data_IF_665433223567
#
_entry.id   IF_665433223567
#
_cell.length_a   1.000
_cell.length_b   1.000
_cell.length_c   1.000
_cell.angle_alpha   90.00
_cell.angle_beta   90.00
_cell.angle_gamma   90.00
#
_symmetry.space_group_name_H-M   'P 1'
#
loop_
_entity.id
_entity.type
_entity.pdbx_description
1 polymer ?
#
# COMPACT_ATOMS: atom_id res chain seq x y z
N UNK A 1 -26.48 -36.87 -20.33
CA UNK A 1 -25.89 -35.56 -21.43
C UNK A 1 -24.92 -34.73 -20.83
N UNK A 2 -24.30 -34.11 -21.36
CA UNK A 2 -23.01 -33.42 -20.81
C UNK A 2 -23.71 -32.06 -20.53
N UNK A 3 -23.82 -31.31 -19.54
CA UNK A 3 -25.13 -30.04 -18.88
C UNK A 3 -24.12 -29.03 -19.57
N UNK A 4 -24.76 -28.12 -20.53
CA UNK A 4 -24.67 -26.88 -21.06
C UNK A 4 -24.82 -25.88 -19.95
N UNK A 5 -24.24 -24.80 -19.65
CA UNK A 5 -24.66 -23.84 -19.04
C UNK A 5 -25.70 -22.47 -19.69
N UNK A 6 -26.70 -23.12 -19.83
CA UNK A 6 -28.02 -22.40 -20.56
C UNK A 6 -29.16 -22.18 -19.45
N UNK A 7 -29.39 -22.89 -18.30
CA UNK A 7 -29.96 -23.04 -17.21
C UNK A 7 -31.49 -24.13 -17.51
N UNK A 8 -31.00 -25.10 -18.75
CA UNK A 8 -31.70 -26.19 -18.80
C UNK A 8 -30.76 -27.33 -17.60
N UNK A 9 -32.20 -28.40 -17.69
CA UNK A 9 -31.59 -29.36 -16.85
C UNK A 9 -31.27 -30.73 -18.65
N UNK A 10 -30.65 -30.60 -19.06
CA UNK A 10 -29.97 -31.66 -20.23
C UNK A 10 -30.26 -33.21 -20.13
N UNK A 11 -30.07 -33.83 -18.77
CA UNK A 11 -30.13 -34.88 -18.61
C UNK A 11 -31.36 -35.50 -17.88
N UNK A 12 -31.78 -34.55 -17.23
CA UNK A 12 -33.41 -34.58 -16.62
C UNK A 12 -33.23 -35.61 -15.31
N UNK A 13 -31.56 -34.89 -14.04
CA UNK A 13 -31.59 -35.20 -13.32
C UNK A 13 -32.14 -34.69 -11.86
N UNK A 14 -32.44 -33.66 -11.67
CA UNK A 14 -33.38 -32.64 -11.29
C UNK A 14 -31.98 -31.53 -10.98
N UNK A 15 -30.67 -31.30 -11.06
CA UNK A 15 -30.18 -30.45 -11.17
C UNK A 15 -29.63 -29.75 -12.39
N UNK A 16 -29.74 -28.08 -12.12
CA UNK A 16 -29.27 -27.61 -13.38
C UNK A 16 -28.03 -27.09 -13.19
N UNK A 17 -27.80 -26.64 -14.82
CA UNK A 17 -26.21 -26.76 -14.72
C UNK A 17 -24.90 -27.60 -13.85
N UNK A 18 -25.37 -28.75 -13.45
CA UNK A 18 -24.11 -29.42 -12.70
C UNK A 18 -23.07 -28.73 -13.61
N UNK A 19 -21.66 -29.42 -12.02
CA UNK A 19 -20.64 -29.41 -13.03
C UNK A 19 -19.88 -28.69 -14.13
N UNK A 20 -21.22 -27.64 -14.33
CA UNK A 20 -20.62 -26.51 -15.19
C UNK A 20 -20.37 -24.87 -14.32
N UNK A 21 -21.16 -25.37 -13.48
CA UNK A 21 -21.37 -23.90 -12.19
C UNK A 21 -20.23 -23.71 -11.74
N UNK A 22 -19.98 -22.44 -10.85
CA UNK A 22 -18.51 -21.96 -10.44
C UNK A 22 -19.12 -21.86 -9.09
N UNK A 23 -18.10 -21.63 -7.99
CA UNK A 23 -18.04 -21.22 -6.21
C UNK A 23 -19.73 -20.60 -6.28
N UNK A 24 -19.66 -19.55 -7.11
CA UNK A 24 -20.81 -18.42 -6.79
C UNK A 24 -22.20 -18.88 -7.42
N UNK A 25 -22.35 -20.44 -7.52
CA UNK A 25 -23.68 -20.64 -8.74
C UNK A 25 -23.57 -20.12 -9.85
N UNK A 26 -22.46 -19.00 -10.78
CA UNK A 26 -22.65 -18.54 -11.75
C UNK A 26 -21.76 -19.58 -12.85
N UNK A 27 -22.02 -19.55 -14.34
CA UNK A 27 -21.01 -20.35 -15.06
C UNK A 27 -19.72 -19.50 -15.80
N UNK A 28 -19.19 -20.12 -16.21
CA UNK A 28 -17.57 -20.13 -16.10
C UNK A 28 -16.84 -19.68 -15.38
N UNK A 29 -15.53 -19.14 -15.27
CA UNK A 29 -14.48 -18.99 -14.33
C UNK A 29 -15.42 -17.85 -12.94
N UNK A 30 -14.72 -17.94 -11.61
CA UNK A 30 -15.15 -16.93 -10.64
C UNK A 30 -14.94 -15.53 -11.18
N UNK A 31 -15.36 -14.22 -10.65
CA UNK A 31 -14.80 -13.20 -10.61
C UNK A 31 -13.55 -12.89 -9.81
N UNK A 32 -12.52 -11.60 -10.48
CA UNK A 32 -11.46 -11.77 -10.19
C UNK A 32 -11.90 -10.69 -8.63
N UNK A 33 -11.07 -10.69 -7.48
CA UNK A 33 -11.50 -9.77 -6.51
C UNK A 33 -11.47 -8.97 -6.59
N UNK A 34 -12.44 -8.08 -6.08
CA UNK A 34 -12.66 -6.28 -6.09
C UNK A 34 -12.65 -5.68 -4.71
N UNK A 35 -12.03 -4.39 -4.20
CA UNK A 35 -12.26 -4.53 -3.09
C UNK A 35 -14.02 -3.37 -3.04
N UNK A 36 -14.69 -3.79 -2.52
CA UNK A 36 -16.00 -3.49 -2.58
C UNK A 36 -16.71 -4.37 -1.43
N UNK A 37 -16.14 -4.90 -0.82
CA UNK A 37 -16.86 -5.35 0.64
C UNK A 37 -17.60 -6.71 0.76
N UNK A 38 -17.90 -7.25 -0.75
CA UNK A 38 -17.99 -8.59 -1.66
C UNK A 38 -17.13 -9.54 -1.35
N UNK A 39 -17.34 -11.16 -1.52
CA UNK A 39 -16.83 -12.00 -2.03
C UNK A 39 -17.45 -12.32 -3.38
N UNK A 40 -16.19 -11.46 -4.22
CA UNK A 40 -16.28 -11.74 -5.82
C UNK A 40 -16.53 -12.95 -6.65
N UNK A 41 -15.56 -14.02 -5.66
CA UNK A 41 -14.67 -15.23 -6.32
C UNK A 41 -15.96 -16.56 -5.61
N UNK A 42 -16.09 -16.02 -4.36
CA UNK A 42 -17.24 -16.86 -3.64
C UNK A 42 -16.09 -17.91 -2.82
N UNK A 43 -15.22 -17.87 -2.80
CA UNK A 43 -13.92 -18.67 -1.87
C UNK A 43 -14.39 -18.76 -0.11
N UNK A 44 -15.18 -17.78 -0.12
CA UNK A 44 -15.28 -17.81 1.63
C UNK A 44 -15.08 -16.04 2.28
N UNK A 45 -13.78 -15.45 1.31
CA UNK A 45 -13.10 -14.71 2.27
C UNK A 45 -13.67 -13.77 1.82
N UNK A 46 -13.43 -12.26 2.02
CA UNK A 46 -14.07 -10.81 1.45
C UNK A 46 -12.82 -9.95 1.04
N UNK A 47 -12.42 -9.48 -0.14
CA UNK A 47 -11.68 -8.98 -0.44
C UNK A 47 -9.96 -9.61 -0.35
N UNK A 48 -9.92 -10.29 -0.47
CA UNK A 48 -8.39 -10.87 0.03
C UNK A 48 -7.44 -11.03 -1.55
N UNK A 49 -6.22 -10.33 -1.91
CA UNK A 49 -5.74 -10.26 -2.33
C UNK A 49 -5.51 -8.63 -2.78
N UNK A 50 -6.48 -7.90 -2.41
CA UNK A 50 -6.82 -6.38 -3.14
C UNK A 50 -6.77 -5.64 -2.10
N UNK A 51 -6.66 -6.26 -0.89
CA UNK A 51 -6.41 -5.47 0.49
C UNK A 51 -4.83 -4.95 0.93
N UNK A 52 -4.43 -4.04 1.58
CA UNK A 52 -3.29 -3.68 1.84
C UNK A 52 -2.88 -3.88 2.95
N UNK A 53 -1.64 -4.22 3.91
CA UNK A 53 -0.98 -3.95 4.87
C UNK A 53 -1.64 -4.12 6.25
N UNK A 54 -2.69 -3.06 6.41
CA UNK A 54 -3.59 -2.27 7.04
C UNK A 54 -5.08 -3.99 6.99
N UNK A 55 -5.04 -4.11 6.24
CA UNK A 55 -6.49 -5.10 5.55
C UNK A 55 -7.46 -4.15 4.97
N UNK A 56 -7.00 -3.17 4.82
CA UNK A 56 -8.17 -2.10 4.55
C UNK A 56 -7.65 -2.32 3.01
N UNK A 57 -9.04 -1.19 2.11
CA UNK A 57 -8.43 -1.39 0.71
C UNK A 57 -7.99 0.17 0.49
N UNK A 58 -7.09 -0.15 -1.22
CA UNK A 58 -6.11 0.70 -2.10
C UNK A 58 -4.87 1.09 -1.09
N UNK A 59 -4.16 2.14 -1.07
CA UNK A 59 -2.82 2.69 -0.76
C UNK A 59 -3.08 2.36 1.01
N UNK A 60 -1.88 1.94 1.49
CA UNK A 60 -1.47 1.95 2.99
C UNK A 60 -2.03 3.53 3.62
N UNK A 61 -1.95 4.02 4.58
CA UNK A 61 -1.99 5.24 5.02
C UNK A 61 -0.23 6.08 4.83
N UNK A 62 -0.02 6.86 5.04
CA UNK A 62 1.02 7.18 5.49
C UNK A 62 1.49 8.09 7.19
N UNK A 63 2.85 7.16 7.42
CA UNK A 63 2.94 7.42 9.16
C UNK A 63 3.07 8.80 9.16
N UNK A 64 2.71 8.90 10.66
CA UNK A 64 2.22 10.07 11.57
C UNK A 64 3.25 9.63 12.55
N UNK A 65 4.00 10.57 13.48
CA UNK A 65 4.81 10.80 14.77
C UNK A 65 3.41 10.05 15.96
N UNK A 66 2.68 9.01 15.83
CA UNK A 66 2.06 9.35 17.03
C UNK A 66 2.22 7.91 17.68
N UNK A 67 3.57 7.32 17.66
CA UNK A 67 3.70 5.78 18.46
C UNK A 67 3.14 4.40 18.25
N UNK A 68 2.66 4.62 16.54
CA UNK A 68 1.43 3.64 16.19
C UNK A 68 1.97 3.41 14.60
N UNK A 69 2.30 2.21 14.05
CA UNK A 69 2.39 1.85 12.59
C UNK A 69 1.08 2.31 12.30
N UNK A 70 1.20 3.28 11.10
CA UNK A 70 -0.25 3.52 10.53
C UNK A 70 -0.64 2.94 9.63
N UNK A 71 1.26 2.78 8.87
CA UNK A 71 0.79 1.87 7.35
C UNK A 71 1.21 0.24 7.33
N UNK A 72 0.72 -0.01 8.25
CA UNK A 72 1.32 -1.73 8.60
C UNK A 72 1.90 -1.98 8.20
N UNK A 73 3.17 -1.67 8.21
CA UNK A 73 4.52 -2.46 7.54
C UNK A 73 5.63 -3.34 8.64
N UNK A 74 5.44 -2.87 9.61
CA UNK A 74 5.64 -3.37 10.81
C UNK A 74 6.53 -2.72 11.40
N UNK A 75 6.67 -1.83 11.08
CA UNK A 75 7.65 -0.64 11.62
C UNK A 75 7.22 0.29 12.63
N UNK A 76 7.58 1.33 13.42
CA UNK A 76 6.71 2.35 13.84
C UNK A 76 7.37 3.34 13.97
N UNK A 77 6.30 4.71 12.87
CA UNK A 77 6.80 5.85 12.57
C UNK A 77 8.04 5.93 11.89
N UNK A 78 8.38 5.14 11.04
CA UNK A 78 9.81 5.60 10.08
C UNK A 78 9.53 6.50 9.31
N UNK A 79 9.06 7.67 9.35
CA UNK A 79 8.93 8.67 8.26
C UNK A 79 10.18 9.18 7.66
N UNK A 80 9.82 9.52 6.17
CA UNK A 80 11.14 10.30 5.41
C UNK A 80 11.71 11.21 6.16
N UNK A 81 12.40 11.75 7.24
CA UNK A 81 12.68 12.96 7.10
C UNK A 81 12.42 14.44 6.27
N UNK A 82 12.20 15.33 6.42
CA UNK A 82 11.77 16.49 5.35
C UNK A 82 12.61 17.64 6.62
N UNK A 83 12.88 18.78 5.69
CA UNK A 83 13.45 20.10 6.23
C UNK A 83 12.85 20.79 6.51
N UNK A 84 11.36 20.70 7.83
CA UNK A 84 10.47 21.19 8.17
C UNK A 84 10.06 21.36 9.81
N UNK A 85 11.37 21.58 10.00
CA UNK A 85 11.24 21.41 11.72
C UNK A 85 10.63 20.84 12.76
N UNK A 86 10.19 19.82 12.00
CA UNK A 86 9.12 18.48 12.62
C UNK A 86 10.16 17.01 12.29
N UNK A 87 10.11 16.33 13.58
CA UNK A 87 10.72 15.04 13.84
C UNK A 87 9.58 13.89 13.11
N UNK A 88 9.92 13.85 11.54
CA UNK A 88 9.18 13.18 10.71
C UNK A 88 8.89 11.36 10.83
N UNK A 89 10.34 11.31 11.33
CA UNK A 89 10.37 9.48 11.38
C UNK A 89 10.78 9.20 13.33
N UNK A 90 10.45 10.45 14.13
CA UNK A 90 10.08 9.79 15.45
C UNK A 90 11.61 9.49 16.28
N UNK A 91 12.62 9.69 15.95
CA UNK A 91 14.08 9.11 16.55
C UNK A 91 14.77 9.76 17.42
N UNK A 92 14.25 10.68 17.92
CA UNK A 92 14.32 11.80 19.03
C UNK A 92 15.64 13.19 17.89
N UNK A 93 15.72 13.39 17.02
CA UNK A 93 16.58 14.22 16.93
C UNK A 93 15.70 15.21 15.64
N UNK A 94 15.91 16.25 14.83
CA UNK A 94 15.03 16.83 14.42
C UNK A 94 15.59 17.01 12.95
N UNK A 95 14.80 16.83 11.86
CA UNK A 95 15.43 17.17 10.33
C UNK A 95 16.83 16.53 10.53
N UNK A 96 16.99 15.19 10.43
CA UNK A 96 18.29 14.30 10.85
C UNK A 96 18.21 13.13 9.12
N UNK A 97 17.81 13.97 7.96
CA UNK A 97 18.20 13.19 6.53
C UNK A 97 18.88 11.87 6.76
N UNK A 98 18.89 10.88 6.77
CA UNK A 98 19.74 9.50 7.25
C UNK A 98 20.35 9.25 5.66
N UNK A 99 19.56 9.83 4.59
CA UNK A 99 19.55 9.20 3.17
C UNK A 99 20.88 9.70 2.89
N UNK A 100 21.12 11.24 3.26
CA UNK A 100 21.67 12.40 2.33
C UNK A 100 23.18 12.40 2.84
N UNK A 101 23.39 12.38 3.86
CA UNK A 101 24.94 12.60 4.90
C UNK A 101 24.87 14.06 4.91
N UNK A 102 23.77 15.03 4.44
CA UNK A 102 23.89 16.52 4.49
C UNK A 102 23.04 16.96 5.96
N UNK A 103 23.93 16.35 7.42
CA UNK A 103 23.06 16.70 8.51
C UNK A 103 22.66 18.02 9.21
N UNK A 104 22.66 18.80 8.45
CA UNK A 104 22.15 19.91 8.89
C UNK A 104 21.05 21.17 7.67
N UNK A 105 19.62 21.07 8.23
CA UNK A 105 18.45 21.91 7.81
C UNK A 105 18.68 22.98 8.27
N UNK A 106 20.15 23.29 9.26
CA UNK A 106 20.35 24.38 9.54
C UNK A 106 20.91 25.69 8.22
N UNK A 107 19.68 26.78 8.15
CA UNK A 107 19.89 27.57 7.38
C UNK A 107 21.29 28.40 7.55
N UNK A 108 21.99 27.95 7.80
CA UNK A 108 23.89 28.27 7.82
C UNK A 108 24.08 29.44 6.54
N UNK A 109 24.02 30.51 7.01
CA UNK A 109 23.92 31.42 5.70
C UNK A 109 25.67 31.56 5.56
N UNK A 110 25.84 30.51 4.11
CA UNK A 110 26.72 30.39 2.75
C UNK A 110 26.92 32.20 2.34
N UNK A 111 27.59 33.29 3.13
CA UNK A 111 27.43 34.58 2.77
C UNK A 111 29.09 34.65 2.37
N UNK A 112 29.65 35.33 1.65
CA UNK A 112 29.04 34.85 0.06
C UNK A 112 28.85 33.35 -0.37
N UNK A 113 27.91 33.01 -0.77
CA UNK A 113 27.77 31.52 -1.43
C UNK A 113 26.22 30.77 -1.65
N UNK A 114 25.78 29.45 -2.20
CA UNK A 114 24.49 28.89 -1.80
C UNK A 114 25.03 27.59 -1.38
N UNK A 115 24.53 26.83 -0.25
CA UNK A 115 24.70 26.08 0.20
C UNK A 115 24.07 24.83 -0.99
N UNK A 116 25.05 23.75 -0.78
CA UNK A 116 25.04 22.56 -1.79
C UNK A 116 25.53 21.68 -1.54
N UNK A 117 24.64 20.82 -1.27
CA UNK A 117 24.83 19.04 -1.20
C UNK A 117 25.21 18.22 -2.49
N UNK A 118 27.12 18.06 -2.06
CA UNK A 118 28.23 17.67 -3.18
C UNK A 118 28.33 15.83 -2.11
N UNK A 119 28.11 14.81 -2.54
CA UNK A 119 28.96 13.68 -2.13
C UNK A 119 28.46 13.03 -0.60
N UNK A 120 26.99 13.66 -0.31
CA UNK A 120 26.67 13.57 1.44
C UNK A 120 27.56 14.35 2.17
N UNK A 121 27.78 16.09 1.93
CA UNK A 121 28.62 16.60 2.77
C UNK A 121 28.33 18.28 2.00
N UNK A 122 27.13 18.54 3.44
CA UNK A 122 27.36 20.00 3.42
C UNK A 122 28.63 21.33 2.47
N UNK A 123 28.79 22.04 1.54
CA UNK A 123 29.74 22.73 1.01
C UNK A 123 28.75 24.17 0.62
N UNK A 124 30.16 25.03 0.91
CA UNK A 124 29.23 26.42 0.37
C UNK A 124 30.02 26.70 -1.19
N UNK A 125 29.09 27.00 -1.76
CA UNK A 125 29.79 26.94 -3.67
C UNK A 125 29.76 28.27 -3.69
N UNK A 126 30.66 29.47 -4.09
CA UNK A 126 30.77 30.60 -4.25
C UNK A 126 29.82 30.88 -5.85
N UNK A 127 28.88 32.00 -5.60
CA UNK A 127 28.12 32.62 -6.88
C UNK A 127 29.17 33.35 -7.86
#
# INVERSE_FOLDING_TARGET
PVETCDGADEDCDGFVDEGVSNACGGCGPVPDEVCDGVDDDCDGRVDEGVTNACGDCGVPPTEVCNGVDDDCDGVVDEGREACNGVDDDCDGVVDELPERGCTRCDVLPCAPGRLVCVAAVDRCEPL
#
